data_IF_924030697540
#
_entry.id   IF_924030697540
#
_cell.length_a   1.000
_cell.length_b   1.000
_cell.length_c   1.000
_cell.angle_alpha   90.00
_cell.angle_beta   90.00
_cell.angle_gamma   90.00
#
_symmetry.space_group_name_H-M   'P 1'
#
loop_
_entity.id
_entity.type
_entity.pdbx_description
1 polymer ?
#
# COMPACT_ATOMS: atom_id res chain seq x y z
N UNK A 1 -59.69 27.72 5.67
CA UNK A 1 -58.91 26.11 5.93
C UNK A 1 -57.59 26.88 4.50
N UNK A 2 -56.86 26.72 5.82
CA UNK A 2 -55.32 26.95 4.79
C UNK A 2 -54.53 25.59 4.95
N UNK A 3 -54.28 25.39 3.89
CA UNK A 3 -53.21 24.29 3.26
C UNK A 3 -51.80 24.46 3.24
N UNK A 4 -51.19 24.36 4.17
CA UNK A 4 -49.47 24.69 4.20
C UNK A 4 -48.90 23.33 3.96
N UNK A 5 -47.72 24.12 3.05
CA UNK A 5 -46.37 23.37 3.10
C UNK A 5 -45.83 21.64 2.34
N UNK A 6 -45.29 22.24 1.53
CA UNK A 6 -44.03 21.81 1.07
C UNK A 6 -44.07 20.22 0.36
N UNK A 7 -43.46 20.07 -0.39
CA UNK A 7 -42.60 18.32 -0.96
C UNK A 7 -41.36 18.74 -1.08
N UNK A 8 -40.67 18.01 0.19
CA UNK A 8 -39.69 17.21 -0.10
C UNK A 8 -38.32 17.78 -0.63
N UNK A 9 -37.24 17.63 0.29
CA UNK A 9 -35.69 17.75 0.17
C UNK A 9 -35.12 16.63 -0.30
N UNK A 10 -35.48 16.57 -1.52
CA UNK A 10 -34.83 15.57 -2.24
C UNK A 10 -33.14 15.99 -2.50
N UNK A 11 -32.48 15.57 -1.60
CA UNK A 11 -30.91 15.46 -1.29
C UNK A 11 -30.35 14.05 -2.31
N UNK A 12 -29.87 14.55 -3.42
CA UNK A 12 -29.00 14.44 -4.65
C UNK A 12 -28.27 14.07 -4.19
N UNK A 13 -27.72 12.93 -3.74
CA UNK A 13 -26.13 12.30 -4.06
C UNK A 13 -25.77 12.71 -5.24
N UNK A 14 -24.93 13.22 -5.27
CA UNK A 14 -24.36 13.85 -6.49
C UNK A 14 -23.27 12.58 -6.61
N UNK A 15 -23.68 12.07 -7.87
CA UNK A 15 -23.28 10.87 -8.69
C UNK A 15 -22.17 11.00 -9.29
N UNK A 16 -20.88 11.36 -8.93
CA UNK A 16 -19.64 11.14 -9.70
C UNK A 16 -19.70 10.52 -10.80
N UNK A 17 -19.18 10.89 -11.73
CA UNK A 17 -19.12 10.13 -12.68
C UNK A 17 -17.84 9.37 -12.35
N UNK A 18 -17.53 8.09 -12.48
CA UNK A 18 -16.38 7.62 -12.10
C UNK A 18 -15.29 7.93 -13.23
N UNK A 19 -15.18 8.32 -14.16
CA UNK A 19 -14.28 8.18 -15.16
C UNK A 19 -13.64 9.93 -15.01
N UNK A 20 -14.74 10.71 -13.99
CA UNK A 20 -14.24 12.05 -13.83
C UNK A 20 -13.20 12.24 -12.44
N UNK A 21 -13.55 11.13 -11.37
CA UNK A 21 -12.59 10.85 -10.13
C UNK A 21 -11.78 10.14 -10.37
N UNK A 22 -11.36 9.50 -11.24
CA UNK A 22 -10.34 8.59 -11.69
C UNK A 22 -9.48 9.45 -12.63
N UNK A 23 -9.88 10.18 -13.53
CA UNK A 23 -9.55 11.19 -14.38
C UNK A 23 -8.92 12.45 -13.58
N UNK A 24 -9.12 12.72 -12.29
CA UNK A 24 -8.97 13.35 -11.54
C UNK A 24 -8.06 13.11 -10.47
N UNK A 25 -7.77 11.77 -10.12
CA UNK A 25 -6.87 10.91 -9.07
C UNK A 25 -5.59 10.50 -10.16
N UNK A 26 -5.97 10.31 -11.51
CA UNK A 26 -4.73 10.29 -12.34
C UNK A 26 -3.58 12.01 -12.50
N UNK A 27 -4.72 12.76 -13.08
CA UNK A 27 -4.14 13.89 -12.98
C UNK A 27 -3.46 14.43 -11.66
N UNK A 28 -3.92 13.83 -10.29
CA UNK A 28 -2.98 14.51 -9.18
C UNK A 28 -1.39 13.72 -9.56
N UNK A 29 -1.21 12.19 -9.92
CA UNK A 29 -0.47 11.59 -9.40
C UNK A 29 1.12 12.15 -10.33
N UNK A 30 0.81 12.99 -10.91
CA UNK A 30 2.24 13.62 -11.56
C UNK A 30 2.67 15.26 -10.90
N UNK A 31 1.66 15.16 -10.02
CA UNK A 31 1.23 16.83 -9.55
C UNK A 31 2.68 17.19 -8.76
N UNK A 32 3.08 18.47 -9.25
CA UNK A 32 4.12 19.30 -8.51
C UNK A 32 4.65 19.27 -7.30
N UNK A 33 3.28 19.38 -6.40
CA UNK A 33 3.36 19.23 -5.14
C UNK A 33 3.33 18.48 -4.50
N UNK A 34 4.15 17.08 -5.18
CA UNK A 34 4.62 15.69 -4.80
C UNK A 34 6.50 16.21 -3.97
N UNK A 35 6.83 16.32 -4.65
CA UNK A 35 8.11 16.94 -4.84
C UNK A 35 9.00 17.77 -3.37
N UNK A 36 8.11 18.93 -2.70
CA UNK A 36 8.09 19.51 -2.18
C UNK A 36 7.82 18.86 0.00
N UNK A 37 6.43 18.22 -0.67
CA UNK A 37 5.65 17.19 0.47
C UNK A 37 6.98 16.29 0.88
N UNK A 38 7.27 15.62 0.04
CA UNK A 38 8.55 14.16 0.16
C UNK A 38 9.76 14.80 0.88
N UNK A 39 10.18 16.61 0.48
CA UNK A 39 11.57 16.51 0.51
C UNK A 39 11.07 17.40 1.90
N UNK A 40 10.12 17.95 2.58
CA UNK A 40 9.92 18.60 3.84
C UNK A 40 10.03 17.20 4.91
N UNK A 41 9.27 16.00 4.72
CA UNK A 41 9.22 15.00 5.01
C UNK A 41 10.42 14.49 5.41
N UNK A 42 11.18 13.86 4.29
CA UNK A 42 12.77 14.02 3.97
C UNK A 42 13.73 14.35 3.63
N UNK A 43 14.12 15.17 4.37
CA UNK A 43 15.33 16.35 3.85
C UNK A 43 16.04 15.62 2.69
N UNK A 44 16.83 14.45 3.07
CA UNK A 44 17.54 13.72 2.38
C UNK A 44 17.25 12.90 0.82
N UNK A 45 15.70 13.25 0.18
CA UNK A 45 15.63 12.72 -0.27
C UNK A 45 16.49 13.46 -2.10
N UNK A 46 16.71 12.62 -2.75
CA UNK A 46 17.14 13.00 -3.97
C UNK A 46 16.93 12.61 -4.92
N UNK A 47 15.80 11.38 -5.06
CA UNK A 47 14.89 10.60 -6.51
C UNK A 47 13.58 10.76 -5.98
N UNK A 48 12.89 10.50 -6.85
CA UNK A 48 11.29 10.25 -6.79
C UNK A 48 10.56 10.01 -8.07
N UNK A 49 10.48 8.83 -8.08
CA UNK A 49 9.87 8.03 -9.45
C UNK A 49 8.67 7.34 -8.91
N UNK A 50 7.45 7.66 -10.11
CA UNK A 50 5.74 7.09 -10.02
C UNK A 50 6.00 5.64 -10.45
N UNK A 51 5.14 4.95 -9.80
CA UNK A 51 5.10 3.59 -10.53
C UNK A 51 3.66 3.34 -11.14
N UNK A 52 4.26 3.29 -12.49
CA UNK A 52 2.90 3.06 -13.82
C UNK A 52 2.18 2.41 -14.30
N UNK A 53 2.91 1.07 -13.85
CA UNK A 53 3.15 -0.30 -14.33
C UNK A 53 2.16 -0.93 -13.96
N UNK A 54 0.56 -1.90 -14.48
CA UNK A 54 0.21 -3.11 -13.16
C UNK A 54 1.01 -4.07 -13.10
N UNK A 55 1.50 -4.59 -12.23
CA UNK A 55 2.84 -5.57 -11.78
C UNK A 55 2.54 -5.35 -10.35
N UNK A 56 4.07 -6.57 -9.75
CA UNK A 56 4.08 -6.95 -8.38
C UNK A 56 3.65 -5.61 -7.51
N UNK A 57 4.69 -4.24 -7.85
CA UNK A 57 4.53 -3.12 -7.24
C UNK A 57 2.75 -2.66 -6.75
N UNK A 58 2.60 -2.19 -7.50
CA UNK A 58 1.11 -1.16 -7.64
C UNK A 58 0.29 -2.32 -6.70
N UNK A 59 -0.12 -3.80 -6.98
CA UNK A 59 -0.62 -4.99 -6.16
C UNK A 59 -0.15 -5.06 -4.65
N UNK A 60 1.17 -4.56 -4.58
CA UNK A 60 1.69 -4.19 -3.24
C UNK A 60 1.78 -2.96 -2.44
N UNK A 61 0.70 -2.30 -3.15
CA UNK A 61 0.34 -0.57 -2.86
C UNK A 61 1.46 0.53 -2.44
N UNK A 62 1.88 0.26 -3.88
CA UNK A 62 3.37 1.41 -4.07
C UNK A 62 2.89 2.01 -5.58
N UNK A 63 2.79 3.61 -4.86
CA UNK A 63 2.67 4.47 -5.83
C UNK A 63 3.72 4.52 -6.63
N UNK A 64 4.65 5.25 -5.40
CA UNK A 64 5.87 5.74 -5.77
C UNK A 64 6.87 5.34 -4.87
N UNK A 65 8.46 5.21 -5.55
CA UNK A 65 9.34 5.28 -5.00
C UNK A 65 10.55 6.42 -4.73
N UNK A 66 10.62 6.65 -3.47
CA UNK A 66 11.75 7.69 -3.02
C UNK A 66 13.14 7.15 -2.55
N UNK A 67 13.75 8.04 -3.34
CA UNK A 67 15.60 7.26 -2.83
C UNK A 67 16.11 8.53 -2.12
N UNK A 68 16.75 8.46 -0.89
CA UNK A 68 17.44 9.06 0.48
C UNK A 68 18.74 8.38 -0.29
N UNK A 69 19.54 10.15 0.01
CA UNK A 69 20.91 10.04 0.17
C UNK A 69 21.97 9.06 0.53
N UNK A 70 21.42 8.19 1.69
CA UNK A 70 21.92 6.88 2.17
C UNK A 70 21.83 5.70 1.20
N UNK A 71 21.32 5.76 0.37
CA UNK A 71 20.84 4.62 -0.53
C UNK A 71 18.95 4.01 -0.37
N UNK A 72 19.00 4.39 0.83
CA UNK A 72 17.64 3.46 1.18
C UNK A 72 16.30 4.25 0.37
N UNK A 73 15.77 3.22 -0.23
CA UNK A 73 14.46 3.19 -0.84
C UNK A 73 13.27 3.07 -0.37
N UNK A 74 12.30 4.19 -0.25
CA UNK A 74 11.46 4.08 0.47
C UNK A 74 10.05 4.24 -0.56
N UNK A 75 9.02 2.42 -0.05
CA UNK A 75 7.45 2.96 -0.68
C UNK A 75 6.57 3.72 -0.31
N UNK A 76 6.03 4.13 -1.26
CA UNK A 76 4.76 5.08 -0.54
C UNK A 76 2.94 4.57 -1.71
N UNK A 77 2.25 4.68 -0.34
CA UNK A 77 0.88 4.71 -1.16
C UNK A 77 0.41 6.29 -1.07
N UNK A 78 -0.52 6.66 -2.25
CA UNK A 78 -0.90 8.00 -1.81
C UNK A 78 -2.02 8.36 -2.32
N UNK A 79 -2.93 8.96 -1.46
CA UNK A 79 -4.20 9.26 -1.63
C UNK A 79 -4.15 10.98 -1.93
N UNK A 80 -4.95 11.37 -3.11
CA UNK A 80 -5.14 12.96 -2.80
C UNK A 80 -6.83 12.78 -2.59
N UNK A 81 -6.60 13.93 -1.86
CA UNK A 81 -8.33 14.41 -1.20
C UNK A 81 -8.81 15.78 -2.01
N UNK A 82 -9.85 15.51 -3.33
CA UNK A 82 -10.18 16.70 -3.85
C UNK A 82 -10.64 17.83 -2.63
N UNK A 83 -11.07 17.82 -1.96
CA UNK A 83 -12.33 18.45 -0.52
C UNK A 83 -11.10 18.26 0.76
N UNK A 84 -10.87 18.97 1.79
CA UNK A 84 -10.87 19.22 2.88
C UNK A 84 -11.82 18.06 3.90
N UNK A 85 -11.38 17.03 4.60
CA UNK A 85 -12.21 16.86 5.61
C UNK A 85 -11.11 16.57 6.55
N UNK A 86 -11.33 16.72 7.94
CA UNK A 86 -10.34 16.48 8.65
C UNK A 86 -10.33 15.17 9.42
N UNK A 87 -10.42 13.95 8.51
CA UNK A 87 -10.34 12.49 8.57
C UNK A 87 -9.38 12.11 7.87
N UNK A 88 -8.81 10.64 7.77
CA UNK A 88 -8.17 9.94 7.04
C UNK A 88 -9.17 8.70 6.94
N UNK A 89 -9.34 8.29 5.17
CA UNK A 89 -10.22 7.29 4.87
C UNK A 89 -9.54 6.27 5.10
N UNK A 90 -9.83 4.89 5.68
CA UNK A 90 -9.35 3.71 5.94
C UNK A 90 -10.40 2.99 4.92
N UNK A 91 -9.77 2.50 3.87
CA UNK A 91 -10.43 1.70 3.06
C UNK A 91 -10.22 0.15 3.33
N UNK A 92 -11.62 -0.28 3.87
CA UNK A 92 -11.47 -1.62 4.41
C UNK A 92 -12.66 -2.87 3.69
N UNK A 93 -13.01 -2.18 2.52
CA UNK A 93 -13.83 -3.35 1.30
C UNK A 93 -13.10 -2.48 0.21
N UNK A 94 -12.51 -3.26 -0.73
CA UNK A 94 -11.96 -2.60 -2.48
C UNK A 94 -13.35 -3.08 -2.99
N UNK A 95 -14.27 -4.26 -2.87
CA UNK A 95 -15.28 -4.20 -3.41
C UNK A 95 -15.97 -5.14 -2.55
N UNK A 96 -17.60 -4.87 -1.65
CA UNK A 96 -18.02 -5.26 -0.83
C UNK A 96 -18.75 -6.20 -1.25
N UNK A 97 -19.21 -6.65 -2.75
CA UNK A 97 -20.22 -7.59 -3.13
C UNK A 97 -19.84 -8.87 -3.24
N UNK A 98 -18.33 -8.69 -3.68
CA UNK A 98 -17.14 -9.78 -3.65
C UNK A 98 -16.27 -10.13 -2.54
N UNK A 99 -16.99 -9.21 -1.54
CA UNK A 99 -16.20 -9.50 -0.11
C UNK A 99 -14.79 -9.44 -0.30
N UNK A 100 -13.80 -8.37 -1.17
CA UNK A 100 -12.37 -7.76 -1.02
C UNK A 100 -12.09 -6.86 -0.51
N UNK A 101 -11.24 -7.45 0.30
CA UNK A 101 -10.54 -6.51 1.30
C UNK A 101 -9.78 -5.40 0.72
N UNK A 102 -10.41 -4.66 0.96
CA UNK A 102 -9.59 -2.72 1.12
C UNK A 102 -8.54 -2.82 1.60
N UNK A 103 -7.42 -1.71 0.92
CA UNK A 103 -5.69 -1.82 1.65
C UNK A 103 -5.52 -1.69 3.00
N UNK A 104 -6.12 -1.10 3.47
CA UNK A 104 -6.02 -1.43 5.20
C UNK A 104 -5.61 -2.62 6.07
N UNK A 105 -6.98 -3.87 5.33
CA UNK A 105 -6.50 -4.65 5.83
C UNK A 105 -5.57 -5.55 5.18
N UNK A 106 -4.78 -5.16 3.97
CA UNK A 106 -3.95 -5.82 3.63
C UNK A 106 -2.40 -5.77 3.82
N UNK A 107 -1.70 -6.38 3.89
CA UNK A 107 -0.02 -6.28 4.26
C UNK A 107 0.53 -6.18 2.71
N UNK A 108 0.42 -4.81 2.59
CA UNK A 108 1.32 -4.24 1.60
C UNK A 108 2.53 -4.16 1.84
N UNK A 109 3.39 -3.73 0.93
CA UNK A 109 4.89 -3.66 0.17
C UNK A 109 5.18 -2.25 0.45
N UNK A 110 4.16 -1.27 1.25
CA UNK A 110 4.53 0.10 1.05
C UNK A 110 5.08 0.28 2.42
N UNK A 111 6.13 1.46 2.81
CA UNK A 111 6.75 1.51 4.32
C UNK A 111 5.44 2.96 4.26
N UNK A 112 5.29 3.62 3.44
CA UNK A 112 4.43 4.84 4.05
C UNK A 112 2.66 5.07 3.15
N UNK A 113 2.07 5.41 3.82
CA UNK A 113 0.82 5.95 3.28
C UNK A 113 0.85 7.46 3.84
N UNK A 114 0.59 7.92 2.17
CA UNK A 114 0.64 9.46 2.39
C UNK A 114 -0.97 10.23 1.83
N UNK A 115 -1.42 10.66 2.85
CA UNK A 115 -2.73 11.79 2.37
C UNK A 115 -2.50 13.04 2.39
N UNK A 116 -2.89 13.17 1.60
CA UNK A 116 -2.99 14.65 1.49
C UNK A 116 -4.48 15.88 1.28
N UNK A 117 -4.65 16.72 1.05
CA UNK A 117 -5.72 17.53 1.02
C UNK A 117 -5.32 18.48 0.36
N UNK A 118 -5.54 18.65 -1.33
CA UNK A 118 -5.24 19.25 -2.00
C UNK A 118 -5.37 21.19 -2.01
N UNK A 119 -6.71 21.31 -1.53
CA UNK A 119 -7.48 22.46 -1.10
C UNK A 119 -6.30 23.15 0.01
N UNK A 120 -6.00 22.50 0.95
CA UNK A 120 -5.00 23.21 2.36
C UNK A 120 -3.83 22.87 2.23
N UNK A 121 -3.35 22.38 0.80
CA UNK A 121 -1.92 21.85 0.82
C UNK A 121 -1.22 21.69 2.05
N UNK A 122 -1.85 20.60 2.01
CA UNK A 122 -1.25 19.97 3.49
C UNK A 122 -1.53 17.95 3.23
N UNK A 123 -0.52 17.73 3.74
CA UNK A 123 -0.95 16.25 3.94
C UNK A 123 -0.15 15.38 5.45
N UNK A 124 -0.20 14.31 5.28
CA UNK A 124 -0.26 13.24 6.55
C UNK A 124 0.52 12.04 5.99
N UNK A 125 2.02 11.54 6.40
CA UNK A 125 2.50 10.96 6.00
C UNK A 125 2.44 9.74 7.75
N UNK A 126 2.04 8.54 7.23
CA UNK A 126 2.15 7.48 8.49
C UNK A 126 2.53 6.06 7.63
N UNK A 127 3.82 5.97 9.06
CA UNK A 127 4.52 4.59 8.90
C UNK A 127 3.30 3.60 8.26
N UNK A 128 3.37 2.67 7.08
CA UNK A 128 2.17 2.08 6.78
C UNK A 128 2.11 0.29 8.17
N UNK A 129 2.63 0.20 8.34
CA UNK A 129 2.23 -1.05 9.51
C UNK A 129 2.05 -0.58 10.71
N UNK A 130 2.45 0.28 11.10
CA UNK A 130 2.15 1.12 12.29
C UNK A 130 0.46 1.60 12.61
N UNK A 131 0.47 2.02 11.38
CA UNK A 131 -1.53 2.83 10.63
C UNK A 131 -2.07 1.24 10.49
N UNK A 132 -1.29 0.45 10.10
CA UNK A 132 -2.18 -1.32 10.15
C UNK A 132 -2.50 -1.34 11.33
N UNK A 133 -1.42 -1.76 12.30
CA UNK A 133 -1.41 -2.65 13.89
C UNK A 133 -3.14 -1.48 14.76
N UNK A 134 -2.62 0.09 14.08
CA UNK A 134 -3.62 1.01 14.70
C UNK A 134 -4.97 0.54 14.18
N UNK A 135 -5.31 0.71 13.21
CA UNK A 135 -6.28 -0.18 12.33
C UNK A 135 -6.74 -1.57 12.91
N UNK A 136 -6.36 -2.58 12.92
CA UNK A 136 -6.17 -3.68 13.45
C UNK A 136 -6.96 -3.67 14.95
N UNK A 137 -6.14 -2.79 15.79
CA UNK A 137 -6.69 -3.09 16.79
C UNK A 137 -7.87 -2.53 16.94
N UNK A 138 -8.01 -0.95 16.59
CA UNK A 138 -9.34 -0.54 16.83
C UNK A 138 -10.55 -0.73 15.46
N UNK A 139 -10.30 -1.65 14.84
CA UNK A 139 -11.26 -1.53 13.42
C UNK A 139 -12.82 -1.30 14.13
N UNK A 140 -12.88 -2.68 15.17
CA UNK A 140 -14.22 -2.92 15.86
C UNK A 140 -15.17 -1.95 16.14
N UNK A 141 -14.56 -0.79 16.78
CA UNK A 141 -15.22 0.05 17.53
C UNK A 141 -15.19 1.08 16.47
N UNK A 142 -13.98 1.44 15.39
CA UNK A 142 -14.45 2.49 14.43
C UNK A 142 -15.04 2.58 13.90
N UNK A 143 -15.34 1.15 13.27
CA UNK A 143 -16.67 0.88 12.22
C UNK A 143 -17.95 1.10 13.07
N UNK A 144 -18.06 0.68 14.39
CA UNK A 144 -19.04 0.64 15.16
C UNK A 144 -19.83 2.44 15.10
N UNK A 145 -18.22 2.65 15.66
CA UNK A 145 -18.88 4.64 15.74
C UNK A 145 -19.01 5.45 14.34
N UNK A 146 -18.33 4.74 13.24
CA UNK A 146 -18.69 5.08 11.88
C UNK A 146 -19.84 4.96 11.40
N UNK A 147 -20.71 3.39 11.68
CA UNK A 147 -22.28 3.15 11.14
C UNK A 147 -22.82 4.31 12.09
N UNK A 148 -22.99 4.84 13.33
CA UNK A 148 -23.56 5.70 14.14
C UNK A 148 -23.32 7.04 14.15
N UNK A 149 -22.86 7.61 12.92
CA UNK A 149 -21.83 8.91 13.16
C UNK A 149 -21.26 9.16 13.95
N UNK A 150 -20.23 8.80 15.34
CA UNK A 150 -19.95 9.07 16.22
C UNK A 150 -18.92 9.79 16.24
N UNK A 151 -18.69 11.21 17.20
CA UNK A 151 -16.98 11.39 17.14
C UNK A 151 -16.95 12.09 16.01
N UNK A 152 -17.39 12.37 14.99
CA UNK A 152 -16.99 12.22 13.83
C UNK A 152 -16.40 11.54 12.87
N UNK A 153 -16.53 10.08 13.16
CA UNK A 153 -16.61 9.20 12.22
C UNK A 153 -17.49 8.85 11.50
N UNK A 154 -16.93 8.25 10.12
CA UNK A 154 -18.50 7.83 9.15
C UNK A 154 -17.96 7.18 8.07
N UNK A 155 -18.61 6.51 7.67
CA UNK A 155 -18.84 5.49 6.10
C UNK A 155 -18.87 6.20 5.60
N UNK A 156 -17.73 6.12 4.32
CA UNK A 156 -17.67 6.82 3.16
C UNK A 156 -17.84 5.35 2.29
N UNK A 157 -19.19 5.80 1.31
CA UNK A 157 -19.46 4.42 0.33
C UNK A 157 -19.24 4.97 -0.94
N UNK A 158 -18.56 4.67 -1.70
CA UNK A 158 -17.68 4.76 -3.45
C UNK A 158 -18.65 3.63 -4.01
N UNK A 159 -19.90 4.34 -4.48
CA UNK A 159 -20.01 3.50 -5.70
C UNK A 159 -19.85 3.28 -7.22
N UNK A 160 -19.38 2.24 -7.54
CA UNK A 160 -18.85 1.99 -9.03
C UNK A 160 -19.35 0.80 -9.49
N UNK A 161 -19.49 0.76 -10.89
CA UNK A 161 -19.94 -0.28 -12.00
C UNK A 161 -19.82 -1.24 -11.59
N UNK A 162 -20.83 -1.99 -11.03
CA UNK A 162 -20.68 -3.28 -10.32
C UNK A 162 -20.61 -3.70 -9.35
N UNK A 163 -20.11 -2.60 -8.27
CA UNK A 163 -18.86 -2.88 -7.13
C UNK A 163 -19.06 -1.67 -5.93
N UNK A 164 -19.48 -1.29 -4.65
CA UNK A 164 -19.02 -0.47 -3.99
C UNK A 164 -18.00 -0.66 -3.21
N UNK A 165 -17.08 0.69 -2.92
CA UNK A 165 -15.91 0.48 -2.20
C UNK A 165 -16.08 1.47 -0.59
N UNK A 166 -15.75 0.45 0.33
CA UNK A 166 -16.50 1.02 1.50
C UNK A 166 -14.79 1.94 2.37
N UNK A 167 -15.19 2.97 2.93
CA UNK A 167 -14.25 3.28 3.63
C UNK A 167 -14.78 4.21 5.18
N UNK A 168 -13.75 3.17 6.39
CA UNK A 168 -14.32 3.80 7.26
C UNK A 168 -12.99 5.36 7.72
N UNK A 169 -14.23 6.16 7.71
CA UNK A 169 -13.14 7.65 7.85
C UNK A 169 -13.09 8.19 9.27
N UNK A 170 -11.91 8.08 9.67
CA UNK A 170 -11.08 8.01 11.29
C UNK A 170 -11.14 9.71 11.04
N UNK A 171 -11.43 10.08 12.15
CA UNK A 171 -10.94 12.05 12.56
C UNK A 171 -9.03 11.81 12.90
N UNK A 172 -8.56 12.77 12.07
CA UNK A 172 -6.99 13.47 12.24
C UNK A 172 -6.59 12.93 13.49
N UNK A 173 -7.28 13.89 14.35
CA UNK A 173 -6.84 13.21 16.12
C UNK A 173 -6.83 12.22 16.50
N UNK A 174 -7.88 11.51 16.50
CA UNK A 174 -8.04 10.07 16.86
C UNK A 174 -7.04 9.20 15.99
N UNK A 175 -6.74 9.23 14.73
CA UNK A 175 -5.88 8.57 14.31
C UNK A 175 -4.54 8.73 14.46
N UNK A 176 -4.21 9.92 14.79
CA UNK A 176 -2.67 10.04 14.94
C UNK A 176 -2.49 9.93 16.17
N UNK A 177 -3.47 9.47 17.27
CA UNK A 177 -3.06 8.85 18.57
C UNK A 177 -3.32 7.52 18.62
N UNK A 178 -3.81 6.65 18.30
CA UNK A 178 -4.15 5.67 17.53
C UNK A 178 -2.54 4.91 17.07
N UNK A 179 -2.01 5.36 15.95
CA UNK A 179 -0.29 5.62 15.16
C UNK A 179 0.56 5.57 16.23
N UNK A 180 0.80 6.69 17.17
CA UNK A 180 1.54 6.89 18.50
C UNK A 180 1.35 5.64 19.11
N UNK A 181 0.15 5.53 19.78
CA UNK A 181 0.01 4.22 20.30
C UNK A 181 0.35 3.15 20.23
N UNK A 182 0.08 2.88 18.57
CA UNK A 182 0.69 1.63 17.92
C UNK A 182 2.20 1.50 17.52
N UNK A 183 3.16 2.47 18.03
CA UNK A 183 4.66 2.44 18.11
C UNK A 183 4.73 1.87 19.37
N UNK A 184 4.06 1.68 20.22
CA UNK A 184 4.58 1.29 21.39
C UNK A 184 4.35 -0.32 21.39
N UNK A 185 5.40 -0.98 21.97
CA UNK A 185 5.29 -2.93 22.36
C UNK A 185 5.98 -2.87 23.45
N UNK A 186 5.09 -3.54 24.08
CA UNK A 186 5.56 -4.33 25.51
C UNK A 186 5.63 -5.99 24.85
N UNK A 187 6.86 -6.09 25.53
CA UNK A 187 6.63 -7.50 25.64
C UNK A 187 6.60 -7.76 26.89
N UNK A 188 5.89 -9.36 27.46
CA UNK A 188 6.64 -9.70 29.18
C UNK A 188 7.43 -10.67 28.73
N UNK A 189 8.34 -10.65 29.59
CA UNK A 189 9.46 -11.81 29.58
C UNK A 189 8.93 -13.15 29.97
N UNK A 190 8.79 -13.89 28.15
CA UNK A 190 8.47 -15.60 28.39
C UNK A 190 9.84 -16.16 28.96
N UNK A 191 9.29 -16.85 30.17
CA UNK A 191 10.87 -17.41 31.14
C UNK A 191 11.76 -18.20 29.41
N UNK A 192 13.19 -17.97 29.64
CA UNK A 192 13.86 -18.19 28.29
C UNK A 192 13.39 -19.52 27.67
N UNK A 193 12.99 -19.88 26.90
CA UNK A 193 12.84 -21.23 25.80
C UNK A 193 13.86 -21.63 26.03
N UNK A 194 14.26 -22.85 27.10
CA UNK A 194 15.26 -23.47 27.57
C UNK A 194 15.69 -23.73 25.62
N UNK A 195 17.11 -23.28 25.67
CA UNK A 195 18.44 -23.30 24.22
C UNK A 195 18.09 -24.69 23.76
N UNK A 196 17.68 -24.99 22.68
CA UNK A 196 17.05 -26.29 21.92
C UNK A 196 19.05 -26.92 22.11
N UNK A 197 18.31 -28.13 22.62
CA UNK A 197 19.64 -28.66 23.30
C UNK A 197 20.63 -28.99 21.77
N UNK A 198 19.86 -29.38 21.02
CA UNK A 198 20.67 -30.08 19.87
C UNK A 198 20.67 -29.12 18.33
N UNK A 199 20.29 -27.72 18.65
CA UNK A 199 20.56 -26.92 17.22
C UNK A 199 22.03 -26.93 16.95
N UNK A 200 22.41 -27.03 15.56
CA UNK A 200 23.56 -26.57 15.16
C UNK A 200 23.85 -25.02 15.01
N UNK A 201 24.77 -24.54 15.73
CA UNK A 201 24.93 -23.10 15.53
C UNK A 201 24.73 -22.23 14.41
N UNK A 202 23.71 -21.69 14.56
CA UNK A 202 23.56 -21.03 13.12
C UNK A 202 24.30 -20.20 12.38
N UNK A 203 25.37 -19.39 13.31
CA UNK A 203 26.41 -18.69 12.58
C UNK A 203 27.87 -19.81 12.34
N UNK A 204 27.45 -20.57 12.41
CA UNK A 204 28.77 -21.70 11.53
C UNK A 204 28.12 -22.15 10.52
N UNK A 205 26.64 -22.25 10.36
CA UNK A 205 25.95 -22.85 8.78
C UNK A 205 25.95 -21.13 8.04
N UNK A 206 26.01 -19.73 8.56
CA UNK A 206 26.14 -18.79 7.75
C UNK A 206 27.97 -18.24 6.94
N UNK A 207 28.62 -18.74 7.71
CA UNK A 207 30.30 -19.03 7.82
C UNK A 207 30.67 -19.32 6.33
N UNK A 208 29.85 -21.25 6.47
CA UNK A 208 30.48 -22.44 5.19
C UNK A 208 29.90 -21.70 4.26
N UNK A 209 28.72 -20.90 4.10
CA UNK A 209 28.07 -20.29 2.53
C UNK A 209 29.50 -19.25 2.05
N UNK A 210 30.02 -18.74 3.01
CA UNK A 210 30.49 -17.06 2.28
C UNK A 210 31.83 -17.27 2.16
N UNK A 211 32.77 -18.32 2.78
CA UNK A 211 34.29 -18.70 2.60
C UNK A 211 34.59 -19.90 1.58
N UNK A 212 34.50 -20.55 0.50
CA UNK A 212 33.80 -22.04 -0.31
C UNK A 212 33.98 -21.24 -2.00
N UNK A 213 35.07 -20.86 -2.14
CA UNK A 213 35.62 -20.77 -3.76
C UNK A 213 34.82 -20.39 -4.89
N UNK A 214 35.07 -19.52 -5.41
CA UNK A 214 34.74 -19.40 -6.80
C UNK A 214 35.54 -20.48 -7.51
N UNK A 215 34.66 -20.57 -8.56
CA UNK A 215 35.09 -21.82 -9.60
C UNK A 215 34.55 -21.00 -11.08
N UNK A 216 35.08 -20.15 -11.91
CA UNK A 216 34.63 -20.34 -12.93
C UNK A 216 35.47 -21.48 -13.80
N UNK A 217 34.99 -22.63 -14.50
CA UNK A 217 34.92 -22.79 -15.99
C UNK A 217 33.85 -24.33 -16.17
N UNK A 218 32.45 -23.89 -17.26
CA UNK A 218 32.58 -24.89 -18.32
C UNK A 218 31.92 -25.79 -17.63
N UNK A 219 30.62 -26.58 -18.07
CA UNK A 219 30.73 -27.23 -19.38
C UNK A 219 29.27 -27.63 -20.07
N UNK A 220 29.25 -26.98 -21.32
CA UNK A 220 28.78 -27.45 -22.13
C UNK A 220 28.27 -28.73 -22.67
N UNK A 221 27.41 -29.32 -22.89
CA UNK A 221 27.40 -30.89 -23.07
C UNK A 221 27.02 -30.71 -24.48
N UNK A 222 28.47 -30.89 -25.20
CA UNK A 222 28.63 -31.65 -26.95
C UNK A 222 27.99 -32.91 -27.05
N UNK A 223 26.91 -32.52 -28.01
CA UNK A 223 26.41 -33.85 -28.64
C UNK A 223 27.61 -34.80 -29.55
N UNK A 224 27.55 -36.25 -29.27
CA UNK A 224 28.14 -37.11 -30.30
C UNK A 224 28.23 -36.28 -31.72
N UNK A 225 29.65 -37.13 -32.25
CA UNK A 225 29.44 -37.12 -33.95
C UNK A 225 28.87 -37.98 -34.60
N UNK A 226 27.99 -37.60 -35.36
CA UNK A 226 27.09 -39.20 -36.27
C UNK A 226 28.87 -39.53 -37.43
N UNK A 227 29.19 -40.84 -37.18
CA UNK A 227 30.43 -41.06 -38.24
C UNK A 227 29.81 -41.75 -39.45
N UNK A 228 29.19 -41.45 -40.42
CA UNK A 228 29.89 -41.66 -41.93
C UNK A 228 29.14 -43.32 -42.29
N UNK A 229 28.26 -42.33 -43.80
CA UNK A 229 28.34 -43.37 -45.03
C UNK A 229 28.23 -42.76 -45.97
N UNK A 230 29.18 -42.87 -47.24
CA UNK A 230 29.05 -42.75 -48.36
C UNK A 230 27.97 -42.01 -49.37
N UNK A 231 28.56 -41.37 -50.00
CA UNK A 231 28.67 -41.57 -51.96
C UNK A 231 27.24 -41.92 -52.60
N UNK A 232 26.98 -40.83 -53.20
CA UNK A 232 26.83 -41.42 -54.88
C UNK A 232 26.88 -39.85 -55.91
N UNK A 233 27.55 -39.30 -56.82
CA UNK A 233 27.13 -38.43 -57.97
C UNK A 233 26.40 -39.02 -58.83
N UNK A 234 25.22 -38.05 -59.94
CA UNK A 234 25.16 -38.11 -61.24
C UNK A 234 23.80 -38.78 -61.73
N UNK A 235 23.80 -38.48 -62.26
CA UNK A 235 23.39 -36.71 -63.35
C UNK A 235 22.15 -36.59 -64.38
N UNK A 236 22.53 -35.69 -64.95
CA UNK A 236 21.38 -34.83 -65.82
C UNK A 236 20.23 -34.06 -65.38
#
# INVERSE_FOLDING_TARGET
>A
MGDLGQPGSGGGGVMHQFSEDLCWAESQADAPYWWPLYKDAFPSLVHMERVKKDGWAQRGGIDRLLVLESGKTLHVEEKARRKYYPDVALEHWSNYERQIPGWIEKDLATDYFCYVWVPKAQGVLFPFHTLRKAWLTNRESWMKQAEYRQNGFYIAKSPNPGYTTYSTCVPLPIISAAVKDAMKVSWSSMPDPAPPVNAPDPVRAAVEVFQGRLFVTADCPQRAPISGHRQRAGPI
#
